data_IF_563893393068
#
_entry.id   IF_563893393068
#
_cell.length_a   1.000
_cell.length_b   1.000
_cell.length_c   1.000
_cell.angle_alpha   90.00
_cell.angle_beta   90.00
_cell.angle_gamma   90.00
#
_symmetry.space_group_name_H-M   'P 1'
#
loop_
_entity.id
_entity.type
_entity.pdbx_description
1 polymer ?
#
# COMPACT_ATOMS: atom_id res chain seq x y z
N UNK A 1 27.40 -0.95 7.39
CA UNK A 1 27.20 -0.90 6.24
C UNK A 1 27.20 -2.47 5.95
N UNK A 2 27.35 -3.10 6.34
CA UNK A 2 26.95 -4.74 6.02
C UNK A 2 25.42 -5.25 6.07
N UNK A 3 24.57 -4.19 7.09
CA UNK A 3 23.17 -4.74 6.80
C UNK A 3 22.17 -4.07 5.42
N UNK A 4 22.89 -2.93 4.63
CA UNK A 4 22.33 -2.46 3.78
C UNK A 4 23.46 -3.24 2.45
N UNK A 5 24.03 -4.06 2.63
CA UNK A 5 24.86 -4.51 1.80
C UNK A 5 24.34 -6.57 1.31
N UNK A 6 23.62 -6.23 2.54
CA UNK A 6 23.06 -7.91 2.61
C UNK A 6 21.19 -7.84 2.56
N UNK A 7 21.13 -6.69 2.02
CA UNK A 7 19.88 -6.06 1.69
C UNK A 7 19.88 -5.72 0.15
N UNK A 8 20.72 -4.90 -0.22
CA UNK A 8 21.08 -5.03 -1.52
C UNK A 8 21.35 -6.50 -2.35
N UNK A 9 21.86 -7.20 -1.53
CA UNK A 9 22.26 -8.30 -2.52
C UNK A 9 21.26 -9.39 -1.73
N UNK A 10 20.37 -9.32 -1.32
CA UNK A 10 19.39 -9.98 -1.41
C UNK A 10 18.37 -9.96 -2.30
N UNK A 11 18.11 -8.13 -2.59
CA UNK A 11 17.31 -7.80 -3.42
C UNK A 11 17.88 -7.46 -4.69
N UNK A 12 18.95 -7.90 -5.12
CA UNK A 12 19.56 -8.23 -6.28
C UNK A 12 19.43 -9.70 -6.52
N UNK A 13 19.70 -10.51 -5.67
CA UNK A 13 19.39 -12.10 -6.03
C UNK A 13 17.92 -12.24 -6.28
N UNK A 14 16.80 -11.60 -5.30
CA UNK A 14 15.13 -11.24 -5.54
C UNK A 14 15.12 -10.61 -6.81
N UNK A 15 15.76 -10.03 -7.50
CA UNK A 15 15.55 -9.54 -8.70
C UNK A 15 16.25 -10.44 -9.69
N UNK A 16 17.34 -10.87 -9.70
CA UNK A 16 17.93 -11.75 -10.45
C UNK A 16 16.93 -13.65 -10.56
N UNK A 17 16.10 -13.56 -8.91
CA UNK A 17 15.78 -14.63 -9.56
C UNK A 17 14.35 -14.53 -10.30
N UNK A 18 13.66 -13.27 -9.93
CA UNK A 18 12.59 -13.16 -10.48
C UNK A 18 12.74 -13.11 -12.25
N UNK A 19 14.09 -12.53 -12.34
CA UNK A 19 14.15 -12.38 -14.00
C UNK A 19 14.38 -13.80 -14.38
N UNK A 20 15.65 -14.42 -13.67
CA UNK A 20 15.86 -15.85 -13.73
C UNK A 20 14.35 -16.63 -14.05
N UNK A 21 13.06 -16.45 -12.86
CA UNK A 21 12.37 -16.82 -13.05
C UNK A 21 11.51 -16.65 -14.39
N UNK A 22 11.20 -15.52 -14.56
CA UNK A 22 10.45 -14.69 -15.71
C UNK A 22 11.30 -15.27 -17.05
N UNK A 23 13.00 -15.42 -17.06
CA UNK A 23 13.63 -16.07 -17.96
C UNK A 23 13.43 -17.36 -18.23
N UNK A 24 13.26 -18.54 -17.20
CA UNK A 24 13.02 -19.70 -17.26
C UNK A 24 11.90 -19.93 -17.76
N UNK A 25 10.78 -19.15 -17.13
CA UNK A 25 8.82 -19.17 -18.06
C UNK A 25 9.12 -18.81 -19.31
N UNK A 26 9.92 -17.70 -20.27
CA UNK A 26 9.91 -17.58 -21.43
C UNK A 26 10.69 -18.25 -22.25
N UNK A 27 11.76 -19.22 -21.64
CA UNK A 27 12.76 -20.26 -22.09
C UNK A 27 11.98 -21.98 -22.39
N UNK A 28 11.30 -22.40 -21.48
CA UNK A 28 10.17 -23.00 -21.49
C UNK A 28 9.39 -23.15 -23.15
N UNK A 29 9.57 -21.78 -23.72
CA UNK A 29 8.60 -21.77 -25.02
C UNK A 29 9.61 -22.20 -26.34
N UNK A 30 10.81 -22.83 -26.05
CA UNK A 30 11.22 -23.12 -27.14
C UNK A 30 12.13 -24.31 -27.53
N UNK A 31 11.43 -25.41 -26.75
CA UNK A 31 11.84 -27.02 -26.52
C UNK A 31 10.46 -27.88 -26.76
N UNK A 32 9.92 -28.22 -27.31
CA UNK A 32 9.15 -29.40 -27.51
C UNK A 32 7.63 -29.90 -27.79
N UNK A 33 7.51 -29.70 -29.38
CA UNK A 33 6.62 -30.34 -29.28
C UNK A 33 6.47 -32.04 -28.46
N UNK A 34 5.61 -32.64 -28.10
CA UNK A 34 5.11 -33.91 -28.19
C UNK A 34 3.93 -34.13 -26.44
N UNK A 35 2.75 -34.34 -26.91
CA UNK A 35 1.63 -35.46 -27.00
C UNK A 35 1.37 -35.96 -25.66
N UNK A 36 0.55 -35.82 -24.51
CA UNK A 36 -0.82 -36.67 -23.78
C UNK A 36 -0.16 -36.94 -22.30
N UNK A 37 -1.67 -36.09 -21.90
CA UNK A 37 -2.31 -36.63 -20.79
C UNK A 37 -2.45 -35.54 -19.64
N UNK A 38 -3.45 -35.45 -19.61
CA UNK A 38 -3.90 -34.37 -18.17
C UNK A 38 -3.21 -35.07 -16.90
N UNK A 39 -3.35 -33.56 -15.87
CA UNK A 39 -3.75 -32.60 -16.04
C UNK A 39 -2.79 -31.28 -15.47
N UNK A 40 -2.64 -30.29 -15.98
CA UNK A 40 -1.90 -29.19 -15.37
C UNK A 40 -1.18 -28.67 -16.79
N UNK A 41 -1.76 -28.47 -18.09
CA UNK A 41 -1.32 -28.02 -19.17
C UNK A 41 -1.35 -26.06 -18.62
N UNK A 42 -0.49 -25.28 -18.48
CA UNK A 42 -0.54 -24.22 -18.54
C UNK A 42 -0.80 -23.89 -20.13
N UNK A 43 -1.88 -23.09 -19.96
CA UNK A 43 -2.05 -22.45 -21.02
C UNK A 43 -1.48 -21.30 -22.10
N UNK A 44 -1.03 -21.94 -22.26
CA UNK A 44 -0.29 -21.12 -23.50
C UNK A 44 -0.41 -19.33 -24.09
N UNK A 45 -1.83 -19.26 -23.96
CA UNK A 45 -2.60 -17.91 -24.14
C UNK A 45 -2.04 -17.17 -22.92
N UNK A 46 -2.22 -17.76 -21.63
CA UNK A 46 -1.78 -17.01 -20.34
C UNK A 46 -0.26 -16.55 -20.66
N UNK A 47 0.27 -17.84 -20.78
CA UNK A 47 1.71 -17.36 -21.33
C UNK A 47 2.17 -16.23 -22.28
N UNK A 48 1.25 -15.40 -23.05
CA UNK A 48 1.67 -14.63 -23.93
C UNK A 48 1.37 -13.54 -23.24
N UNK A 49 0.44 -13.39 -21.73
CA UNK A 49 0.29 -12.18 -20.83
C UNK A 49 1.11 -11.75 -20.40
N UNK A 50 2.52 -12.67 -19.72
CA UNK A 50 3.61 -12.41 -19.32
C UNK A 50 4.15 -11.17 -20.62
N UNK A 51 4.05 -10.90 -21.59
CA UNK A 51 4.95 -9.89 -22.42
C UNK A 51 4.39 -8.06 -21.52
N UNK A 52 3.45 -8.62 -20.80
CA UNK A 52 2.76 -7.30 -20.27
C UNK A 52 3.72 -6.97 -19.55
N UNK A 53 4.54 -7.57 -18.57
CA UNK A 53 6.14 -7.23 -17.79
C UNK A 53 6.67 -7.08 -18.24
N UNK A 54 6.86 -6.80 -19.61
CA UNK A 54 8.55 -6.32 -20.02
C UNK A 54 8.64 -5.17 -20.04
N UNK A 55 7.82 -4.01 -19.88
CA UNK A 55 7.98 -2.65 -18.84
C UNK A 55 9.06 -2.33 -17.78
N UNK A 56 8.88 -3.64 -16.74
CA UNK A 56 9.20 -3.67 -15.51
C UNK A 56 11.04 -4.25 -15.71
N UNK A 57 11.15 -4.26 -17.37
CA UNK A 57 13.02 -4.25 -17.43
C UNK A 57 13.35 -2.68 -17.26
N UNK A 58 12.54 -1.55 -17.89
CA UNK A 58 12.80 -0.17 -17.51
C UNK A 58 12.95 -0.50 -16.59
N UNK A 59 12.74 -0.45 -15.31
CA UNK A 59 13.24 -0.38 -13.98
C UNK A 59 14.10 -0.92 -13.41
N UNK A 60 14.93 -1.67 -14.24
CA UNK A 60 15.89 -2.12 -14.08
C UNK A 60 17.27 -1.60 -14.91
N UNK A 61 16.72 -1.13 -16.07
CA UNK A 61 17.89 -0.06 -16.96
C UNK A 61 18.03 1.33 -16.77
N UNK A 62 16.76 2.17 -15.94
CA UNK A 62 16.79 3.52 -15.57
C UNK A 62 17.34 3.10 -13.64
N UNK A 63 18.41 3.33 -13.11
CA UNK A 63 19.33 3.47 -11.66
C UNK A 63 18.22 4.33 -10.66
N UNK A 64 17.79 5.51 -11.33
CA UNK A 64 16.68 6.32 -10.61
C UNK A 64 15.51 5.72 -10.03
N UNK A 65 14.90 4.99 -10.84
CA UNK A 65 13.79 4.12 -10.59
C UNK A 65 13.93 2.71 -9.69
N UNK A 66 15.28 2.06 -9.82
CA UNK A 66 15.37 1.08 -8.72
C UNK A 66 15.71 1.50 -7.44
N UNK A 67 15.87 2.87 -7.16
CA UNK A 67 15.97 3.47 -5.60
C UNK A 67 14.88 3.50 -5.11
N UNK A 68 13.82 4.24 -5.92
CA UNK A 68 12.58 4.57 -5.67
C UNK A 68 11.63 3.11 -5.52
N UNK A 69 11.84 2.10 -6.25
CA UNK A 69 10.92 0.83 -6.23
C UNK A 69 11.51 0.04 -4.93
N UNK A 70 13.07 0.41 -4.83
CA UNK A 70 14.02 -0.29 -3.55
C UNK A 70 13.10 0.45 -1.97
N UNK A 71 12.64 1.80 -2.52
CA UNK A 71 12.13 2.40 -0.79
C UNK A 71 10.85 1.76 -0.52
N UNK A 72 9.75 1.91 -1.89
CA UNK A 72 8.56 1.14 -1.40
C UNK A 72 8.83 -0.11 -0.87
N UNK A 73 9.80 -0.80 -1.13
CA UNK A 73 9.10 -2.25 -0.99
C UNK A 73 9.88 -2.60 0.44
N UNK A 74 11.36 -1.70 0.90
CA UNK A 74 11.29 -1.33 2.63
C UNK A 74 10.19 -1.13 3.08
N UNK A 75 9.31 -0.22 3.08
CA UNK A 75 8.15 0.37 3.44
C UNK A 75 7.20 -1.21 3.96
N UNK A 76 7.05 -1.77 2.47
CA UNK A 76 5.86 -3.01 2.70
C UNK A 76 6.22 -3.56 3.84
N UNK A 77 7.20 -3.99 4.15
CA UNK A 77 7.70 -4.70 5.54
C UNK A 77 6.80 -4.86 6.59
N UNK A 78 6.88 -3.32 6.80
CA UNK A 78 6.29 -3.60 8.83
C UNK A 78 4.74 -3.76 8.23
N UNK A 79 4.45 -3.27 6.92
CA UNK A 79 2.87 -3.62 6.46
C UNK A 79 2.03 -4.66 6.54
N UNK A 80 3.43 -5.99 6.46
CA UNK A 80 3.16 -7.55 6.46
C UNK A 80 2.30 -7.81 7.06
N UNK A 81 2.59 -7.24 8.95
CA UNK A 81 2.28 -8.04 10.32
C UNK A 81 1.07 -6.96 10.26
N UNK A 82 0.59 -6.00 9.72
CA UNK A 82 -0.77 -5.07 10.21
C UNK A 82 -1.40 -6.04 8.80
N UNK A 83 -1.32 -6.45 7.68
CA UNK A 83 -1.88 -7.39 6.52
C UNK A 83 -2.13 -8.89 7.31
N UNK A 84 -1.10 -9.29 8.15
CA UNK A 84 -1.81 -10.83 8.99
C UNK A 84 -2.50 -10.66 10.10
N UNK A 85 -2.73 -9.14 10.82
CA UNK A 85 -3.71 -9.13 12.05
C UNK A 85 -5.14 -8.93 10.85
N UNK A 86 -5.09 -8.57 9.71
CA UNK A 86 -6.25 -7.73 8.76
C UNK A 86 -6.73 -9.01 8.76
N UNK A 87 -5.94 -10.23 7.97
CA UNK A 87 -6.49 -11.48 7.68
C UNK A 87 -7.06 -12.19 8.70
N UNK A 88 -6.18 -12.56 9.38
CA UNK A 88 -6.91 -13.56 11.04
C UNK A 88 -8.65 -12.76 11.18
N UNK A 89 -8.53 -11.46 10.84
CA UNK A 89 -10.05 -10.90 11.77
C UNK A 89 -11.07 -11.57 10.38
N UNK A 90 -10.31 -11.54 9.33
CA UNK A 90 -11.32 -11.47 7.83
C UNK A 90 -11.81 -13.30 7.83
N UNK A 91 -10.71 -14.37 8.52
CA UNK A 91 -10.91 -15.23 8.58
C UNK A 91 -12.01 -16.00 9.97
N UNK A 92 -11.89 -14.75 10.89
CA UNK A 92 -12.75 -15.27 11.95
C UNK A 92 -14.07 -14.78 11.44
N UNK A 93 -14.68 -13.63 10.52
CA UNK A 93 -15.78 -13.53 10.37
C UNK A 93 -16.23 -14.66 9.18
N UNK A 94 -15.26 -14.77 8.27
CA UNK A 94 -15.74 -15.58 7.65
C UNK A 94 -16.34 -16.87 7.87
N UNK A 95 -16.16 -17.24 8.94
CA UNK A 95 -16.42 -18.60 9.30
C UNK A 95 -17.59 -18.55 10.28
N UNK A 96 -17.69 -16.96 10.94
CA UNK A 96 -19.08 -17.19 11.55
C UNK A 96 -20.09 -16.98 10.56
N UNK A 97 -19.65 -16.31 9.37
CA UNK A 97 -20.51 -15.54 8.08
C UNK A 97 -20.97 -17.19 7.73
N UNK A 98 -19.82 -18.43 7.60
CA UNK A 98 -20.34 -19.37 7.02
C UNK A 98 -21.15 -20.25 7.60
N UNK A 99 -20.65 -20.56 8.85
CA UNK A 99 -21.93 -21.12 9.61
C UNK A 99 -23.73 -20.46 10.36
N UNK A 100 -23.64 -18.95 10.12
CA UNK A 100 -24.78 -18.58 9.76
C UNK A 100 -25.64 -18.21 8.50
N UNK A 101 -24.91 -18.15 7.13
CA UNK A 101 -25.64 -17.77 5.94
C UNK A 101 -25.29 -19.07 4.94
N UNK A 102 -24.98 -20.15 5.45
CA UNK A 102 -24.65 -20.99 4.35
C UNK A 102 -25.91 -21.44 3.60
N UNK A 103 -25.67 -21.47 1.96
CA UNK A 103 -27.10 -21.78 1.61
C UNK A 103 -28.45 -21.27 1.17
N UNK A 104 -28.35 -19.58 1.98
CA UNK A 104 -29.48 -18.72 2.06
C UNK A 104 -29.86 -18.16 0.59
N UNK A 105 -28.80 -18.01 0.23
CA UNK A 105 -28.22 -16.67 -1.29
C UNK A 105 -29.38 -17.42 -2.54
N UNK A 106 -29.63 -18.72 -2.24
CA UNK A 106 -29.85 -19.25 -3.61
C UNK A 106 -31.33 -19.43 -4.10
N UNK A 107 -32.42 -18.94 -3.30
CA UNK A 107 -33.93 -18.77 -3.98
C UNK A 107 -34.19 -17.54 -4.72
N UNK A 108 -34.56 -17.53 -5.42
CA UNK A 108 -34.93 -15.99 -5.98
C UNK A 108 -36.46 -16.02 -6.78
N UNK A 109 -37.21 -15.14 -6.92
CA UNK A 109 -38.29 -15.03 -7.70
C UNK A 109 -38.62 -15.75 -9.04
N UNK A 110 -39.36 -17.06 -9.30
CA UNK A 110 -39.40 -17.44 -10.93
C UNK A 110 -40.77 -17.21 -11.14
N UNK A 111 -41.57 -17.50 -12.69
CA UNK A 111 -42.36 -17.10 -13.02
C UNK A 111 -42.67 -18.51 -12.68
N UNK A 112 -44.17 -18.70 -12.52
CA UNK A 112 -44.66 -20.57 -12.24
C UNK A 112 -44.62 -20.71 -13.77
N UNK A 113 -43.79 -21.79 -13.47
CA UNK A 113 -43.91 -23.52 -14.65
C UNK A 113 -42.65 -22.67 -16.18
N UNK A 114 -42.11 -21.88 -15.01
CA UNK A 114 -40.97 -21.53 -16.09
C UNK A 114 -39.62 -21.25 -15.14
N UNK A 115 -38.22 -21.59 -15.60
CA UNK A 115 -36.92 -21.02 -14.86
C UNK A 115 -36.42 -19.42 -15.29
N UNK A 116 -37.45 -18.61 -15.86
CA UNK A 116 -36.81 -17.56 -16.27
C UNK A 116 -36.84 -16.70 -14.79
N UNK A 117 -35.97 -15.87 -14.18
CA UNK A 117 -36.63 -14.74 -13.63
C UNK A 117 -36.86 -13.58 -14.10
N UNK A 118 -37.17 -13.50 -13.06
CA UNK A 118 -38.53 -11.98 -13.56
C UNK A 118 -37.99 -10.44 -13.31
N UNK A 119 -36.86 -10.67 -12.31
CA UNK A 119 -36.19 -9.13 -12.16
C UNK A 119 -34.86 -9.30 -12.95
N UNK A 120 -34.67 -8.32 -13.49
CA UNK A 120 -33.42 -7.40 -14.24
C UNK A 120 -32.54 -7.71 -13.16
N UNK A 121 -32.28 -7.72 -11.81
CA UNK A 121 -31.57 -7.32 -10.52
C UNK A 121 -32.53 -8.29 -9.60
N UNK A 122 -31.59 -9.90 -9.68
CA UNK A 122 -32.61 -10.62 -9.08
C UNK A 122 -31.96 -10.70 -7.56
N UNK A 123 -33.22 -10.91 -6.53
CA UNK A 123 -32.20 -10.57 -5.13
C UNK A 123 -33.30 -12.06 -4.80
N UNK A 124 -32.52 -12.35 -3.16
CA UNK A 124 -32.91 -13.76 -2.31
C UNK A 124 -34.39 -13.60 -2.14
N UNK A 125 -34.95 -14.41 -2.10
CA UNK A 125 -36.54 -14.43 -1.62
C UNK A 125 -36.47 -15.61 -0.23
N UNK A 126 -37.43 -15.90 0.57
CA UNK A 126 -37.65 -16.65 1.19
C UNK A 126 -39.16 -17.40 1.01
N UNK A 127 -39.05 -18.66 1.19
CA UNK A 127 -40.30 -19.67 0.65
C UNK A 127 -41.58 -19.18 2.26
N UNK A 128 -40.93 -18.44 3.39
CA UNK A 128 -42.18 -18.56 4.43
C UNK A 128 -41.45 -18.12 5.44
N UNK A 129 -41.80 -17.08 6.63
CA UNK A 129 -41.05 -16.56 7.13
C UNK A 129 -40.43 -14.77 6.88
N UNK A 130 -39.73 -14.59 7.83
CA UNK A 130 -39.70 -13.04 7.66
C UNK A 130 -38.59 -12.16 6.51
N UNK A 131 -38.38 -12.69 6.10
CA UNK A 131 -37.45 -12.83 4.33
C UNK A 131 -38.04 -12.35 3.70
N UNK A 132 -38.33 -11.15 2.20
CA UNK A 132 -38.62 -10.99 1.19
C UNK A 132 -39.61 -12.30 0.61
N UNK A 133 -40.85 -11.76 0.31
CA UNK A 133 -41.49 -12.98 -0.58
C UNK A 133 -41.74 -11.82 -1.58
N UNK A 134 -42.06 -12.84 -3.30
CA UNK A 134 -42.50 -12.76 -4.20
C UNK A 134 -43.49 -11.80 -3.97
N UNK A 135 -43.52 -10.70 -4.61
CA UNK A 135 -45.25 -10.03 -4.54
C UNK A 135 -46.10 -9.87 -6.15
N UNK A 136 -45.12 -10.31 -6.97
CA UNK A 136 -46.04 -10.39 -8.22
C UNK A 136 -47.04 -11.51 -8.56
N UNK A 137 -47.88 -11.48 -8.98
CA UNK A 137 -48.71 -12.35 -9.52
C UNK A 137 -48.56 -13.13 -10.33
N UNK A 138 -48.07 -14.70 -10.63
CA UNK A 138 -47.65 -15.71 -11.18
C UNK A 138 -46.20 -15.75 -10.87
N UNK A 139 -45.76 -15.13 -10.05
CA UNK A 139 -44.37 -15.85 -9.58
C UNK A 139 -44.33 -16.99 -8.32
N UNK A 140 -43.14 -17.41 -8.08
CA UNK A 140 -42.94 -18.52 -7.01
C UNK A 140 -41.53 -18.26 -6.66
N UNK A 141 -41.61 -18.21 -5.18
CA UNK A 141 -39.97 -18.44 -4.46
C UNK A 141 -39.45 -19.75 -5.18
N UNK A 142 -38.23 -19.89 -5.96
CA UNK A 142 -37.63 -20.95 -6.10
C UNK A 142 -36.34 -21.30 -6.17
N UNK A 143 -36.15 -22.48 -5.57
CA UNK A 143 -34.64 -22.78 -5.38
C UNK A 143 -33.96 -22.75 -6.73
N UNK A 144 -32.28 -22.81 -7.01
CA UNK A 144 -31.59 -22.71 -8.16
C UNK A 144 -31.24 -21.44 -8.77
N UNK A 145 -31.33 -20.51 -8.41
CA UNK A 145 -30.40 -19.44 -8.54
C UNK A 145 -29.06 -19.02 -8.37
N UNK A 146 -28.02 -18.66 -9.23
CA UNK A 146 -26.68 -18.88 -8.71
C UNK A 146 -26.36 -18.32 -7.32
N UNK A 147 -26.75 -17.46 -7.52
CA UNK A 147 -26.68 -15.85 -6.23
C UNK A 147 -26.68 -15.19 -6.75
N UNK A 148 -26.62 -13.50 -5.47
CA UNK A 148 -26.26 -12.21 -6.06
C UNK A 148 -24.42 -12.16 -7.05
N UNK A 149 -24.57 -11.41 -7.86
CA UNK A 149 -23.34 -11.08 -8.34
C UNK A 149 -22.59 -12.29 -9.29
N UNK A 150 -23.38 -13.32 -10.36
CA UNK A 150 -23.05 -14.46 -10.47
C UNK A 150 -22.94 -15.54 -9.49
N UNK A 151 -23.45 -15.51 -8.43
CA UNK A 151 -23.22 -16.20 -7.54
C UNK A 151 -21.67 -16.27 -6.66
N UNK A 152 -20.79 -15.10 -6.49
CA UNK A 152 -19.87 -14.84 -6.32
C UNK A 152 -19.77 -14.46 -5.38
N UNK A 153 -20.74 -13.77 -4.56
CA UNK A 153 -21.23 -13.15 -3.36
C UNK A 153 -21.76 -13.87 -2.61
N UNK A 154 -21.33 -14.55 -2.05
CA UNK A 154 -21.89 -15.55 -1.15
C UNK A 154 -21.58 -16.04 0.05
N UNK A 155 -22.00 -17.11 0.75
CA UNK A 155 -21.28 -17.45 2.14
C UNK A 155 -20.95 -19.41 2.26
N UNK A 156 -21.15 -20.01 0.97
CA UNK A 156 -21.30 -21.28 0.96
C UNK A 156 -20.42 -21.95 1.16
N UNK A 157 -19.04 -21.30 0.66
CA UNK A 157 -17.82 -21.89 0.57
C UNK A 157 -16.89 -20.80 1.55
N UNK A 158 -15.54 -21.32 2.01
CA UNK A 158 -15.26 -20.68 3.21
C UNK A 158 -13.76 -19.49 1.74
N UNK A 159 -13.38 -19.79 1.19
CA UNK A 159 -13.21 -18.71 0.17
C UNK A 159 -13.82 -17.85 -0.27
N UNK A 160 -15.51 -18.09 -0.56
CA UNK A 160 -16.30 -16.76 -0.95
C UNK A 160 -16.64 -16.10 0.00
N UNK A 161 -16.75 -16.38 1.10
CA UNK A 161 -17.07 -15.73 2.72
C UNK A 161 -15.99 -15.11 2.62
N UNK A 162 -14.74 -15.40 2.88
CA UNK A 162 -13.93 -14.91 3.11
C UNK A 162 -13.61 -13.40 2.05
N UNK A 163 -13.98 -13.77 0.60
CA UNK A 163 -14.43 -13.01 -0.25
C UNK A 163 -14.86 -11.14 0.31
N UNK A 164 -16.07 -12.14 0.23
CA UNK A 164 -17.70 -11.66 0.96
C UNK A 164 -17.13 -10.61 1.65
N UNK A 165 -16.82 -11.03 2.65
CA UNK A 165 -16.18 -10.56 3.98
C UNK A 165 -15.18 -9.85 3.77
N UNK A 166 -13.83 -9.74 3.22
CA UNK A 166 -13.14 -8.63 2.63
C UNK A 166 -13.92 -7.54 1.80
N UNK A 167 -14.88 -7.84 0.58
CA UNK A 167 -15.63 -6.86 0.24
C UNK A 167 -16.32 -6.11 1.32
N UNK A 168 -17.00 -6.56 2.12
CA UNK A 168 -17.41 -5.78 3.21
C UNK A 168 -16.68 -4.55 4.21
N UNK A 169 -15.30 -5.79 4.21
CA UNK A 169 -14.50 -4.49 5.06
C UNK A 169 -14.12 -3.19 4.20
N UNK A 170 -13.64 -3.51 3.34
CA UNK A 170 -13.64 -2.18 2.11
C UNK A 170 -14.64 -1.07 1.78
N UNK A 171 -15.79 -1.03 2.92
CA UNK A 171 -16.96 -0.46 2.85
C UNK A 171 -17.36 -0.22 1.74
N UNK A 172 -17.00 -1.17 0.70
CA UNK A 172 -17.72 -1.13 -0.92
C UNK A 172 -19.11 -2.37 -0.94
N UNK A 173 -20.46 -1.67 -1.21
CA UNK A 173 -21.18 -2.57 -1.45
C UNK A 173 -21.62 -3.90 -0.47
N UNK A 174 -20.89 -3.50 0.86
CA UNK A 174 -21.76 -3.84 2.15
C UNK A 174 -22.90 -4.08 2.32
N UNK A 175 -23.75 -2.99 2.44
CA UNK A 175 -25.39 -2.94 2.43
C UNK A 175 -25.99 -3.47 1.36
N UNK A 176 -25.89 -3.41 0.18
CA UNK A 176 -26.07 -4.99 -0.42
C UNK A 176 -26.40 -6.02 -0.30
N UNK A 177 -25.07 -6.77 0.14
CA UNK A 177 -24.83 -7.97 0.72
C UNK A 177 -25.63 -7.84 2.14
N UNK A 178 -25.85 -7.03 2.88
CA UNK A 178 -26.51 -7.13 4.39
C UNK A 178 -28.42 -7.20 3.57
N UNK A 179 -28.51 -6.02 2.61
CA UNK A 179 -29.99 -6.34 2.43
C UNK A 179 -30.29 -7.52 1.70
N UNK A 180 -29.26 -7.92 0.65
CA UNK A 180 -29.76 -9.88 0.24
C UNK A 180 -29.84 -10.49 1.51
N UNK A 181 -28.98 -10.62 2.15
CA UNK A 181 -28.91 -11.64 3.57
C UNK A 181 -30.49 -11.00 4.07
N UNK A 182 -31.07 -9.50 4.38
CA UNK A 182 -31.90 -9.69 4.96
C UNK A 182 -33.48 -9.99 4.36
N UNK A 183 -33.45 -10.13 2.89
CA UNK A 183 -34.29 -10.65 1.36
C UNK A 183 -34.27 -12.34 2.06
N UNK A 184 -33.06 -12.97 2.18
CA UNK A 184 -33.06 -14.06 2.36
C UNK A 184 -33.92 -14.85 3.74
N UNK A 185 -33.73 -14.11 4.80
CA UNK A 185 -33.55 -14.67 6.14
C UNK A 185 -34.65 -13.94 7.18
N UNK A 186 -34.56 -12.27 6.66
CA UNK A 186 -35.06 -11.63 7.30
C UNK A 186 -34.26 -10.58 8.13
N UNK A 187 -34.95 -9.51 9.07
CA UNK A 187 -33.96 -8.73 9.48
C UNK A 187 -33.05 -8.95 11.21
N UNK A 188 -33.40 -9.75 11.69
CA UNK A 188 -33.27 -9.98 13.38
C UNK A 188 -31.50 -10.32 13.68
N UNK A 189 -30.95 -11.17 12.95
CA UNK A 189 -29.70 -11.70 12.47
C UNK A 189 -28.57 -11.15 12.14
N UNK A 190 -28.95 -11.16 10.66
CA UNK A 190 -27.92 -9.82 9.39
C UNK A 190 -27.35 -8.75 9.81
N UNK A 191 -28.19 -8.02 10.60
CA UNK A 191 -27.79 -6.39 10.68
C UNK A 191 -26.42 -6.02 11.22
N UNK A 192 -26.71 -7.42 13.24
CA UNK A 192 -26.07 -7.56 14.48
C UNK A 192 -24.58 -8.49 13.21
N UNK A 193 -24.28 -8.83 12.75
CA UNK A 193 -23.06 -9.61 12.28
C UNK A 193 -22.57 -8.49 10.87
N UNK A 194 -23.36 -7.91 10.43
CA UNK A 194 -22.67 -6.24 9.45
C UNK A 194 -22.30 -5.30 9.67
N UNK A 195 -22.83 -5.02 11.22
CA UNK A 195 -22.84 -3.25 11.44
C UNK A 195 -21.11 -4.03 12.79
N UNK A 196 -21.53 -5.00 12.76
CA UNK A 196 -20.55 -5.79 13.63
C UNK A 196 -19.42 -5.88 12.80
N UNK A 197 -19.45 -6.45 11.97
CA UNK A 197 -17.90 -6.55 10.78
C UNK A 197 -17.66 -4.94 10.51
N UNK A 198 -18.66 -3.96 10.08
CA UNK A 198 -18.02 -2.86 9.78
C UNK A 198 -17.07 -1.86 11.13
N UNK A 199 -17.64 -2.07 11.92
CA UNK A 199 -17.41 -1.18 13.25
C UNK A 199 -16.10 -1.87 13.89
N UNK A 200 -16.15 -3.00 13.97
CA UNK A 200 -14.62 -3.77 14.13
C UNK A 200 -13.74 -4.28 12.89
N UNK A 201 -14.11 -4.37 12.16
CA UNK A 201 -13.35 -4.49 11.06
C UNK A 201 -12.76 -3.32 10.28
N UNK A 202 -13.87 -2.60 9.38
CA UNK A 202 -13.68 -1.44 8.39
C UNK A 202 -12.34 -0.44 9.59
N UNK A 203 -13.41 -0.23 10.51
CA UNK A 203 -12.72 1.20 11.71
C UNK A 203 -11.23 1.06 12.21
N UNK A 204 -11.23 -0.62 12.77
CA UNK A 204 -10.07 -0.84 13.39
C UNK A 204 -8.70 -0.95 12.58
N UNK A 205 -8.87 -1.81 11.24
CA UNK A 205 -8.40 -2.15 10.09
C UNK A 205 -7.59 -0.60 9.36
N UNK A 206 -8.80 0.80 9.38
CA UNK A 206 -8.30 1.72 9.03
C UNK A 206 -7.49 2.34 10.01
N UNK A 207 -7.86 2.38 11.30
CA UNK A 207 -6.66 3.43 12.18
C UNK A 207 -5.42 2.24 12.57
N UNK A 208 -5.54 1.12 12.37
CA UNK A 208 -4.47 0.38 12.57
C UNK A 208 -3.18 0.69 11.41
N UNK A 209 -3.72 0.67 10.00
CA UNK A 209 -3.28 1.39 9.14
C UNK A 209 -2.66 2.61 9.24
N UNK A 210 -3.26 3.57 9.15
CA UNK A 210 -2.67 5.07 9.38
C UNK A 210 -1.76 4.90 10.79
N UNK A 211 -2.27 4.49 11.49
CA UNK A 211 -0.93 4.74 12.89
C UNK A 211 0.08 3.88 12.41
N UNK A 212 0.61 2.80 12.21
CA UNK A 212 1.34 2.10 11.28
C UNK A 212 2.39 3.18 10.27
N UNK A 213 1.48 3.08 9.78
CA UNK A 213 1.57 4.40 8.85
C UNK A 213 2.58 5.44 9.01
N UNK A 214 1.94 6.17 9.74
CA UNK A 214 2.24 7.61 10.69
C UNK A 214 3.84 7.23 11.63
N UNK A 215 3.71 5.79 12.10
CA UNK A 215 4.36 5.53 12.89
C UNK A 215 5.84 5.59 12.28
N UNK A 216 5.99 4.46 10.75
CA UNK A 216 7.33 4.02 10.02
C UNK A 216 7.87 5.57 9.64
N UNK A 217 6.44 6.59 8.73
CA UNK A 217 6.61 7.89 8.01
C UNK A 217 7.39 8.66 9.39
N UNK A 218 7.34 8.74 10.38
CA UNK A 218 7.59 9.52 11.45
C UNK A 218 9.13 9.15 11.60
N UNK A 219 9.58 7.38 11.69
CA UNK A 219 10.71 7.14 11.82
C UNK A 219 11.81 7.15 10.79
N UNK A 220 10.94 7.37 9.35
CA UNK A 220 11.50 7.51 7.94
C UNK A 220 11.87 8.98 7.98
N UNK A 221 11.15 10.26 8.78
CA UNK A 221 11.61 11.47 8.59
C UNK A 221 12.62 11.73 9.75
N UNK A 222 12.66 10.87 11.05
CA UNK A 222 13.44 11.21 11.85
C UNK A 222 15.25 10.95 11.31
N UNK A 223 15.22 9.88 10.75
CA UNK A 223 16.79 9.08 10.21
C UNK A 223 17.36 10.67 8.96
N UNK A 224 15.92 11.07 8.32
CA UNK A 224 16.74 11.78 7.23
C UNK A 224 17.08 13.02 7.84
N UNK A 225 16.35 13.99 9.21
CA UNK A 225 16.79 14.78 9.57
C UNK A 225 17.98 14.77 10.26
N UNK A 226 18.37 13.77 11.01
CA UNK A 226 19.27 13.23 11.55
C UNK A 226 20.48 12.89 10.30
N UNK A 227 20.31 12.94 9.81
CA UNK A 227 21.52 13.31 8.24
C UNK A 227 21.76 14.39 7.58
N UNK A 228 20.53 15.04 7.89
CA UNK A 228 20.74 16.21 7.33
C UNK A 228 21.25 16.99 8.33
N UNK A 229 21.23 16.76 9.77
CA UNK A 229 21.61 17.81 11.26
C UNK A 229 23.41 17.09 11.16
N UNK A 230 23.40 15.59 10.70
CA UNK A 230 25.26 15.48 10.68
C UNK A 230 25.86 16.16 9.41
N UNK A 231 25.25 16.52 8.46
CA UNK A 231 25.80 17.16 7.37
C UNK A 231 26.58 18.65 8.01
N UNK A 232 25.12 19.36 8.16
CA UNK A 232 24.97 20.77 8.61
C UNK A 232 26.14 20.98 10.00
N UNK A 233 26.46 19.56 11.13
CA UNK A 233 27.46 19.32 11.73
C UNK A 233 29.00 19.51 11.32
N UNK A 234 28.75 18.92 10.06
CA UNK A 234 30.59 18.81 9.32
C UNK A 234 30.88 20.22 8.25
N UNK A 235 30.21 20.53 7.91
CA UNK A 235 29.75 21.30 7.00
C UNK A 235 30.45 23.08 7.87
N UNK A 236 29.88 22.52 9.23
CA UNK A 236 30.28 23.65 10.16
C UNK A 236 31.47 23.63 11.17
N UNK A 237 32.10 22.55 10.62
CA UNK A 237 33.28 22.17 11.12
C UNK A 237 34.34 22.59 10.20
N UNK A 238 34.20 21.65 9.03
CA UNK A 238 35.15 22.28 8.02
C UNK A 238 35.26 23.64 8.43
N UNK A 239 34.21 24.77 8.30
CA UNK A 239 34.40 25.84 7.81
C UNK A 239 34.55 26.54 8.94
N UNK A 240 35.16 26.29 10.49
CA UNK A 240 35.49 26.88 11.63
C UNK A 240 37.31 25.98 11.06
N UNK A 241 37.46 25.32 10.78
CA UNK A 241 38.72 24.84 10.57
C UNK A 241 39.62 25.72 9.74
N UNK A 242 39.18 25.66 8.30
CA UNK A 242 39.56 26.74 7.03
C UNK A 242 39.83 27.46 7.77
N UNK A 243 38.58 28.47 8.33
CA UNK A 243 38.87 29.87 8.82
C UNK A 243 39.84 29.78 9.74
N UNK A 244 39.97 29.66 10.63
CA UNK A 244 41.49 28.94 11.40
C UNK A 244 43.08 29.23 10.89
N UNK A 245 42.36 28.28 10.13
CA UNK A 245 44.00 28.29 8.89
C UNK A 245 44.32 29.52 8.17
N UNK A 246 43.78 30.39 8.14
CA UNK A 246 43.26 31.47 7.13
C UNK A 246 43.57 32.69 8.35
N UNK A 247 43.35 32.31 8.96
CA UNK A 247 43.80 33.63 10.51
C UNK A 247 45.12 33.28 10.95
N UNK A 248 45.74 31.61 11.06
CA UNK A 248 47.25 31.40 11.35
C UNK A 248 48.20 31.96 10.17
N UNK A 249 47.61 32.16 9.13
CA UNK A 249 48.34 32.62 7.70
C UNK A 249 48.35 34.04 7.67
N UNK A 250 47.50 34.69 8.38
CA UNK A 250 47.62 36.12 8.19
C UNK A 250 48.29 36.49 9.61
N UNK A 251 48.31 36.26 10.67
CA UNK A 251 49.30 36.43 12.18
C UNK A 251 50.53 36.13 11.64
N UNK A 252 50.73 34.87 11.23
CA UNK A 252 52.54 34.33 10.43
C UNK A 252 52.85 35.38 9.28
N UNK A 253 52.11 36.49 8.61
CA UNK A 253 52.54 37.13 7.79
C UNK A 253 52.91 37.91 8.48
N UNK A 254 51.89 38.78 9.48
CA UNK A 254 52.09 39.59 10.31
C UNK A 254 53.62 39.67 11.08
N UNK A 255 53.85 38.71 11.36
CA UNK A 255 54.89 38.50 11.89
C UNK A 255 56.40 38.82 11.30
N UNK A 256 56.39 38.67 10.09
CA UNK A 256 57.18 39.14 9.14
C UNK A 256 58.23 40.61 8.87
N UNK A 257 58.99 40.58 10.50
CA UNK A 257 60.13 42.21 10.47
C UNK A 257 60.58 42.02 8.96
N UNK A 258 60.33 43.24 8.33
CA UNK A 258 61.35 43.83 7.32
C UNK A 258 62.84 43.82 8.00
N UNK A 259 62.87 44.02 8.79
CA UNK A 259 64.66 44.42 9.75
C UNK A 259 65.14 43.21 9.96
N UNK A 260 65.41 42.31 9.17
CA UNK A 260 66.53 41.22 9.00
C UNK A 260 66.78 40.94 7.52
N UNK A 261 67.28 41.82 6.86
CA UNK A 261 68.54 41.51 5.82
C UNK A 261 69.47 41.35 6.45
N UNK A 262 69.93 40.36 7.78
CA UNK A 262 71.63 39.95 7.25
C UNK A 262 71.51 38.17 7.65
N UNK A 263 71.97 37.10 6.80
CA UNK A 263 72.55 35.69 7.22
C UNK A 263 71.75 34.78 7.09
N UNK A 264 72.16 34.16 5.62
CA UNK A 264 72.16 33.16 5.11
C UNK A 264 72.22 31.75 6.00
N UNK A 265 71.44 31.15 6.63
CA UNK A 265 71.83 29.41 6.86
C UNK A 265 70.44 28.26 6.50
N UNK A 266 71.26 27.26 5.64
CA UNK A 266 70.43 26.23 5.75
C UNK A 266 70.14 25.26 7.05
N UNK A 267 69.07 25.18 7.40
CA UNK A 267 68.38 23.93 7.70
C UNK A 267 67.15 23.68 7.91
N UNK A 268 66.15 23.31 7.54
CA UNK A 268 64.69 23.29 8.32
C UNK A 268 64.02 23.34 6.71
N UNK A 269 63.57 22.63 5.85
CA UNK A 269 63.06 21.97 4.91
C UNK A 269 61.25 22.27 5.95
N UNK A 270 61.23 22.79 6.28
CA UNK A 270 59.54 22.30 6.82
C UNK A 270 58.27 23.12 4.97
N UNK A 271 58.02 22.12 4.90
CA UNK A 271 57.09 21.61 3.52
C UNK A 271 55.48 23.00 3.88
N UNK A 272 56.01 24.25 3.48
CA UNK A 272 54.89 25.05 3.09
C UNK A 272 53.99 24.18 1.65
N UNK A 273 53.66 23.28 2.03
CA UNK A 273 52.33 23.33 0.73
C UNK A 273 51.04 24.35 0.89
N UNK A 274 50.53 24.72 0.50
CA UNK A 274 49.25 25.25 0.37
C UNK A 274 48.11 24.64 0.31
N UNK A 275 47.35 24.54 1.48
CA UNK A 275 46.02 23.71 1.35
C UNK A 275 45.11 24.05 0.02
N UNK A 276 45.63 22.91 -0.96
CA UNK A 276 45.17 22.87 -2.25
C UNK A 276 43.53 22.58 -2.04
N UNK A 277 42.15 22.89 -2.56
CA UNK A 277 40.75 22.70 -2.36
C UNK A 277 41.35 21.50 -3.53
N UNK A 278 40.92 20.36 -2.70
CA UNK A 278 40.51 19.46 -3.83
C UNK A 278 38.88 19.28 -3.87
N UNK A 279 38.09 20.32 -4.67
CA UNK A 279 37.35 20.52 -5.45
C UNK A 279 37.43 19.30 -6.07
N UNK A 280 36.30 18.23 -5.23
CA UNK A 280 35.74 17.14 -6.42
C UNK A 280 34.67 17.65 -6.38
N UNK A 281 34.12 18.46 -7.23
CA UNK A 281 33.14 18.41 -8.16
C UNK A 281 32.12 17.11 -8.12
N UNK A 282 31.25 17.25 -7.27
CA UNK A 282 30.09 16.61 -7.48
C UNK A 282 28.69 17.38 -7.81
N UNK A 283 28.40 17.39 -8.97
CA UNK A 283 27.09 17.90 -9.97
C UNK A 283 25.92 17.98 -8.98
N UNK A 284 25.26 19.53 -8.27
CA UNK A 284 23.99 19.22 -8.35
C UNK A 284 23.59 20.37 -8.43
N UNK A 285 22.44 20.85 -10.02
CA UNK A 285 22.19 21.45 -10.40
C UNK A 285 21.88 22.42 -9.67
N UNK A 286 22.09 23.84 -9.61
CA UNK A 286 21.17 24.78 -8.81
C UNK A 286 19.05 24.96 -9.76
N UNK A 287 18.20 25.24 -8.60
CA UNK A 287 17.15 25.76 -9.19
C UNK A 287 17.09 26.56 -7.73
N UNK A 288 16.67 28.09 -7.85
CA UNK A 288 16.41 28.91 -7.09
C UNK A 288 15.15 29.03 -6.85
N UNK A 289 15.07 30.19 -5.52
CA UNK A 289 13.40 30.48 -4.91
C UNK A 289 13.34 30.54 -3.76
N UNK A 290 13.91 31.96 -3.65
CA UNK A 290 13.13 32.73 -2.22
C UNK A 290 12.05 32.50 -1.54
N UNK A 291 12.05 33.24 0.04
CA UNK A 291 11.19 33.31 0.82
C UNK A 291 9.71 32.50 1.58
N UNK A 292 9.26 32.57 2.98
CA UNK A 292 9.25 33.53 3.79
C UNK A 292 8.75 32.97 5.13
N UNK A 293 9.27 33.23 6.23
CA UNK A 293 8.10 33.37 7.37
C UNK A 293 7.55 34.45 7.81
N UNK A 294 6.73 34.70 8.03
CA UNK A 294 6.19 34.04 9.54
C UNK A 294 5.06 33.85 9.35
N UNK A 295 3.85 33.08 10.79
CA UNK A 295 3.62 33.41 11.67
C UNK A 295 2.75 32.29 12.20
N UNK A 296 3.04 32.18 13.79
CA UNK A 296 1.70 31.36 14.80
C UNK A 296 0.43 31.56 14.26
N UNK A 297 -0.49 30.18 14.30
CA UNK A 297 -1.60 30.42 14.88
C UNK A 297 -1.44 28.84 15.62
N UNK A 298 -1.25 28.92 17.59
CA UNK A 298 -1.65 27.77 17.92
C UNK A 298 -3.23 28.05 18.61
N UNK A 299 -3.89 26.57 18.48
CA UNK A 299 -5.17 26.48 19.81
C UNK A 299 -6.19 27.03 19.47
N UNK A 300 -7.46 26.56 19.07
CA UNK A 300 -8.83 26.48 19.96
C UNK A 300 -9.71 25.73 18.98
N UNK A 301 -10.07 25.02 18.58
CA UNK A 301 -11.48 24.50 19.82
C UNK A 301 -12.09 22.98 19.84
N UNK A 302 -12.05 22.35 21.23
CA UNK A 302 -12.66 20.86 21.08
C UNK A 302 -13.75 21.18 21.43
N UNK A 303 -14.67 20.28 21.09
CA UNK A 303 -15.65 18.79 21.50
C UNK A 303 -17.17 19.60 20.46
N UNK A 304 -17.98 18.35 19.95
CA UNK A 304 -18.97 18.87 19.41
C UNK A 304 -19.57 18.41 18.18
N UNK A 305 -19.27 17.57 17.56
CA UNK A 305 -19.98 16.92 16.74
C UNK A 305 -20.12 15.54 16.39
N UNK A 306 -20.57 14.31 16.81
CA UNK A 306 -20.99 13.04 17.12
C UNK A 306 -22.21 12.71 16.58
N UNK A 307 -22.91 13.46 16.55
CA UNK A 307 -24.43 12.75 15.80
C UNK A 307 -24.86 13.26 14.83
N UNK A 308 -24.12 13.95 14.04
CA UNK A 308 -24.30 14.29 12.30
C UNK A 308 -23.91 13.17 11.42
N UNK A 309 -22.65 12.39 11.63
CA UNK A 309 -22.15 11.83 10.68
C UNK A 309 -23.17 10.47 10.14
N UNK A 310 -23.60 10.18 11.23
CA UNK A 310 -24.84 8.74 10.48
C UNK A 310 -25.95 9.37 9.78
N UNK A 311 -26.51 10.39 9.66
CA UNK A 311 -27.36 10.93 8.39
C UNK A 311 -26.80 11.22 7.16
N UNK A 312 -25.73 11.80 7.14
CA UNK A 312 -25.07 11.91 5.82
C UNK A 312 -24.67 11.02 4.85
N UNK A 313 -23.95 9.76 5.63
CA UNK A 313 -23.21 8.73 4.96
C UNK A 313 -24.45 7.67 4.50
N UNK A 314 -25.65 7.84 5.06
CA UNK A 314 -26.53 7.21 4.65
C UNK A 314 -27.53 8.15 3.28
N UNK A 315 -27.40 9.46 3.82
CA UNK A 315 -28.28 10.45 2.52
C UNK A 315 -27.08 10.42 1.15
N UNK A 316 -25.89 10.21 1.36
CA UNK A 316 -24.91 10.34 -0.04
C UNK A 316 -25.10 9.66 -0.79
N UNK A 317 -25.56 7.95 -0.21
CA UNK A 317 -25.66 6.93 -1.18
C UNK A 317 -27.37 7.03 -1.72
N UNK A 318 -27.87 7.37 -1.66
CA UNK A 318 -29.46 7.95 -1.70
C UNK A 318 -29.52 8.67 -3.29
N UNK A 319 -28.69 9.74 -3.05
CA UNK A 319 -28.25 10.80 -4.14
C UNK A 319 -27.95 10.36 -5.26
N UNK A 320 -26.75 9.04 -5.22
CA UNK A 320 -25.87 8.27 -6.73
C UNK A 320 -26.69 7.12 -7.00
N UNK A 321 -27.74 6.57 -6.94
CA UNK A 321 -28.72 5.75 -7.52
C UNK A 321 -30.33 6.53 -8.03
N UNK A 322 -30.25 8.06 -8.20
CA UNK A 322 -31.12 8.43 -8.64
C UNK A 322 -31.33 9.39 -9.78
N UNK A 323 -29.99 9.32 -10.19
CA UNK A 323 -29.60 10.04 -12.18
C UNK A 323 -29.41 8.95 -12.79
#
# INVERSE_FOLDING_TARGET
MSLLYWGLQGWTQYSRLFSVILEQLTKETEGGSHSGGKPGGFDVKALRAFRVLRPLRLVSGVPSLQVVLNSIIKAMVPLLHIALLVLFVIIIYAIIGLELFIGKMHKSCFLIDSDILVEEDPAPCAFSGNGRQCVMNGTECKGGWVGPNGGITNFDNFAFAMLTVFQCITMEGWTDVLYWMNDAMGFELPWVYFVSLVIFGSFFVLNLVLGVLSGEFSKEREKAKARGDFQKLREKQQLEEDLKGYLDWITQAEDIDPENDEEVDEEGKRNTSMPTSETESVNTENVSGEGENPACCGSLWSTWEYELLFSSVIAEEKCYKQN
#
